data_IF_429961339863
#
_entry.id   IF_429961339863
#
_cell.length_a   1.000
_cell.length_b   1.000
_cell.length_c   1.000
_cell.angle_alpha   90.00
_cell.angle_beta   90.00
_cell.angle_gamma   90.00
#
_symmetry.space_group_name_H-M   'P 1'
#
loop_
_entity.id
_entity.type
_entity.pdbx_description
1 polymer ?
#
# COMPACT_ATOMS: atom_id res chain seq x y z
N UNK A 1 -5.28 3.40 -9.21
CA UNK A 1 -5.25 5.06 -9.08
C UNK A 1 -5.36 6.02 -9.93
N UNK A 2 -5.80 7.03 -9.86
CA UNK A 2 -6.53 8.49 -10.44
C UNK A 2 -6.29 9.47 -9.63
N UNK A 3 -4.91 10.72 -10.43
CA UNK A 3 -4.97 11.80 -9.68
C UNK A 3 -5.07 12.66 -10.65
N UNK A 4 -5.69 13.72 -10.03
CA UNK A 4 -5.51 14.79 -10.73
C UNK A 4 -4.60 15.76 -10.60
N UNK A 5 -3.81 16.21 -11.18
CA UNK A 5 -2.86 17.58 -11.60
C UNK A 5 -3.47 18.76 -12.15
N UNK A 6 -2.78 19.70 -11.82
CA UNK A 6 -3.07 21.11 -12.61
C UNK A 6 -3.72 21.25 -14.29
N UNK A 7 -3.20 20.42 -15.17
CA UNK A 7 -3.19 20.79 -16.21
C UNK A 7 -3.41 19.16 -17.22
N UNK A 8 -3.23 17.84 -15.87
CA UNK A 8 -2.83 17.09 -16.53
C UNK A 8 -3.75 15.72 -15.46
N UNK A 9 -3.66 14.43 -15.95
CA UNK A 9 -4.45 13.55 -15.33
C UNK A 9 -3.30 12.01 -14.98
N UNK A 10 -2.84 11.75 -13.88
CA UNK A 10 -2.25 10.89 -13.71
C UNK A 10 -2.76 9.43 -13.33
N UNK A 11 -2.89 8.05 -13.82
CA UNK A 11 -3.37 6.94 -14.15
C UNK A 11 -2.27 6.01 -13.90
N UNK A 12 -2.71 5.08 -12.84
CA UNK A 12 -1.46 4.32 -12.37
C UNK A 12 -2.52 2.87 -11.80
N UNK A 13 -1.50 1.97 -12.17
CA UNK A 13 -1.94 0.26 -11.80
C UNK A 13 -0.59 0.24 -10.21
N UNK A 14 -1.38 -0.50 -9.33
CA UNK A 14 -0.10 -0.97 -8.96
C UNK A 14 -0.07 -2.82 -8.91
N UNK A 15 0.83 -3.36 -8.73
CA UNK A 15 0.66 -4.86 -8.45
C UNK A 15 2.25 -5.77 -7.94
N UNK A 16 1.78 -6.63 -7.20
CA UNK A 16 2.94 -7.14 -6.55
C UNK A 16 3.86 -8.34 -7.58
N UNK A 17 5.34 -7.90 -7.76
CA UNK A 17 5.84 -8.22 -8.64
C UNK A 17 5.80 -10.04 -8.49
N UNK A 18 5.62 -10.78 -7.36
CA UNK A 18 5.45 -12.41 -7.27
C UNK A 18 4.04 -12.93 -8.39
N UNK A 19 3.34 -11.92 -7.88
CA UNK A 19 1.58 -12.32 -8.74
C UNK A 19 1.76 -12.14 -9.87
N UNK A 20 2.50 -10.84 -10.48
CA UNK A 20 2.78 -10.59 -12.10
C UNK A 20 3.63 -11.69 -12.83
N UNK A 21 4.57 -12.27 -11.93
CA UNK A 21 5.34 -13.24 -12.38
C UNK A 21 4.91 -14.73 -12.40
N UNK A 22 3.89 -15.21 -11.53
CA UNK A 22 3.33 -16.15 -10.93
C UNK A 22 2.30 -16.77 -12.52
N UNK A 23 1.51 -15.52 -12.46
CA UNK A 23 -0.18 -15.15 -13.45
C UNK A 23 0.92 -14.33 -15.25
N UNK A 24 2.27 -14.35 -14.96
CA UNK A 24 2.74 -14.45 -16.65
C UNK A 24 2.10 -13.33 -17.12
N UNK A 25 1.49 -12.22 -16.56
CA UNK A 25 0.97 -10.87 -16.77
C UNK A 25 2.40 -9.49 -17.10
N UNK A 26 2.08 -9.18 -17.96
CA UNK A 26 2.20 -7.86 -18.11
C UNK A 26 2.06 -6.72 -17.41
N UNK A 27 3.28 -5.90 -17.16
CA UNK A 27 2.41 -4.92 -16.08
C UNK A 27 1.68 -3.30 -16.60
N UNK A 28 1.76 -3.31 -18.32
CA UNK A 28 1.30 -2.76 -19.04
C UNK A 28 -0.27 -3.21 -19.66
N UNK A 29 -0.38 -4.59 -19.42
CA UNK A 29 -1.97 -4.95 -19.56
C UNK A 29 -3.07 -4.56 -18.45
N UNK A 30 -2.27 -4.52 -17.00
CA UNK A 30 -3.15 -4.04 -15.72
C UNK A 30 -3.64 -2.76 -16.36
N UNK A 31 -2.46 -2.23 -16.61
CA UNK A 31 -2.95 0.00 -16.58
C UNK A 31 -4.39 -0.31 -18.26
N UNK A 32 -3.78 -1.45 -19.41
CA UNK A 32 -5.41 -0.74 -20.49
C UNK A 32 -6.16 -1.69 -19.64
N UNK A 33 -6.51 -2.58 -18.58
CA UNK A 33 -7.55 -2.97 -18.17
C UNK A 33 -8.29 -2.39 -17.78
N UNK A 34 -7.33 -1.20 -16.86
CA UNK A 34 -8.06 -0.51 -15.49
C UNK A 34 -8.68 0.91 -16.50
N UNK A 35 -7.68 1.30 -17.73
CA UNK A 35 -8.50 2.11 -18.37
C UNK A 35 -9.70 2.13 -18.97
N UNK A 36 -9.62 0.88 -19.41
CA UNK A 36 -10.97 -0.01 -19.90
C UNK A 36 -12.14 -0.45 -19.30
N UNK A 37 -11.89 -0.05 -17.88
CA UNK A 37 -12.65 -0.35 -16.50
C UNK A 37 -14.03 0.44 -16.59
N UNK A 38 -15.10 0.30 -16.55
CA UNK A 38 -17.04 1.53 -17.20
C UNK A 38 -16.50 3.04 -16.41
N UNK A 39 -16.39 2.48 -14.91
CA UNK A 39 -16.13 3.75 -14.55
C UNK A 39 -14.79 4.64 -14.34
N UNK A 40 -13.76 4.35 -15.32
CA UNK A 40 -12.65 4.79 -15.55
C UNK A 40 -12.39 4.89 -17.21
N UNK A 41 -12.86 4.20 -17.80
CA UNK A 41 -12.76 4.75 -19.50
C UNK A 41 -13.46 6.45 -19.61
N UNK A 42 -14.89 6.74 -19.29
CA UNK A 42 -15.58 8.24 -19.21
C UNK A 42 -14.11 8.75 -19.16
N UNK A 43 -13.41 9.19 -18.05
CA UNK A 43 -12.55 9.73 -17.20
C UNK A 43 -11.49 10.31 -17.96
N UNK A 44 -10.93 9.46 -18.72
CA UNK A 44 -9.78 9.29 -19.78
C UNK A 44 -9.96 9.75 -21.51
N UNK A 45 -11.22 9.58 -21.35
CA UNK A 45 -11.68 10.02 -22.75
C UNK A 45 -11.18 11.13 -23.90
N UNK A 46 -10.92 10.70 -24.63
CA UNK A 46 -9.55 11.91 -25.59
C UNK A 46 -9.08 12.54 -25.14
N UNK A 47 -8.34 11.87 -23.41
CA UNK A 47 -7.13 12.28 -23.52
C UNK A 47 -5.71 12.03 -24.24
N UNK A 48 -5.05 12.42 -24.10
CA UNK A 48 -3.38 12.01 -24.98
C UNK A 48 -2.24 11.44 -23.92
N UNK A 49 -2.43 10.37 -24.06
CA UNK A 49 -0.82 9.85 -23.34
C UNK A 49 0.33 10.93 -23.76
N UNK A 50 0.56 11.46 -22.06
CA UNK A 50 2.00 12.49 -21.94
C UNK A 50 3.59 11.45 -21.58
N UNK A 51 3.09 10.81 -20.77
CA UNK A 51 4.43 9.97 -20.51
C UNK A 51 4.01 8.71 -19.95
N UNK A 52 4.11 7.57 -20.10
CA UNK A 52 4.32 6.47 -19.44
C UNK A 52 5.92 5.90 -18.39
N UNK A 53 5.26 5.34 -17.67
CA UNK A 53 6.40 5.05 -16.61
C UNK A 53 6.28 4.14 -16.16
N UNK A 54 7.26 3.42 -15.09
CA UNK A 54 7.13 2.26 -14.57
C UNK A 54 8.31 2.37 -13.40
N UNK A 55 7.55 1.91 -12.06
CA UNK A 55 8.55 2.05 -10.68
C UNK A 55 8.51 0.63 -9.57
N UNK A 56 9.62 0.03 -9.29
CA UNK A 56 9.33 0.09 -8.33
C UNK A 56 9.31 0.12 -7.07
N UNK A 57 7.92 -0.64 -5.83
CA UNK A 57 7.82 0.05 -4.70
C UNK A 57 8.62 -0.92 -4.07
N UNK A 58 9.52 -0.62 -2.80
CA UNK A 58 9.63 -1.20 -1.58
C UNK A 58 8.64 -1.73 -1.00
N UNK A 59 7.90 -3.19 -1.12
CA UNK A 59 7.25 -3.61 -0.15
C UNK A 59 8.22 -4.16 1.80
N UNK A 60 8.98 -3.26 1.85
CA UNK A 60 9.96 -3.39 2.99
C UNK A 60 9.21 -3.26 4.50
N UNK A 61 8.60 -4.24 4.91
CA UNK A 61 8.15 -4.81 5.89
C UNK A 61 8.87 -4.59 7.30
N UNK A 62 8.22 -4.54 8.45
CA UNK A 62 9.49 -4.44 9.82
C UNK A 62 10.47 -5.31 9.76
N UNK A 63 9.86 -6.79 9.15
CA UNK A 63 10.83 -7.76 9.09
C UNK A 63 12.30 -7.57 8.32
N UNK A 64 12.28 -6.39 7.82
CA UNK A 64 13.42 -6.38 6.70
C UNK A 64 14.31 -5.09 7.26
N UNK A 65 14.78 -5.98 8.11
CA UNK A 65 15.90 -4.71 8.65
C UNK A 65 17.16 -4.83 8.59
N UNK A 66 17.76 -3.60 7.34
CA UNK A 66 18.43 -3.24 6.14
C UNK A 66 19.75 -2.73 7.47
N UNK A 67 21.42 -2.92 6.65
CA UNK A 67 22.25 -2.17 7.33
C UNK A 67 21.61 -0.24 6.95
N UNK A 68 21.36 0.45 8.06
CA UNK A 68 21.08 1.64 7.72
C UNK A 68 22.06 2.73 7.84
N UNK A 69 23.50 2.02 8.25
CA UNK A 69 24.96 2.79 8.36
C UNK A 69 26.08 2.15 8.29
N UNK A 70 26.83 2.15 8.14
CA UNK A 70 28.44 1.85 7.93
C UNK A 70 29.57 3.21 8.44
N UNK A 71 30.64 2.66 7.84
CA UNK A 71 32.11 3.60 8.48
C UNK A 71 32.00 4.63 7.14
N UNK A 72 31.14 5.90 7.54
CA UNK A 72 31.57 7.06 6.02
C UNK A 72 29.91 7.05 5.59
N UNK A 73 29.02 6.08 5.88
CA UNK A 73 27.48 5.78 5.12
C UNK A 73 26.68 5.58 5.48
N UNK A 74 25.27 6.39 4.58
CA UNK A 74 24.16 6.60 6.08
C UNK A 74 23.00 5.80 4.60
N UNK A 75 22.03 5.63 4.87
CA UNK A 75 21.12 4.80 3.92
C UNK A 75 19.51 5.40 4.58
N UNK A 76 18.84 5.83 3.38
CA UNK A 76 17.64 6.54 3.71
C UNK A 76 16.75 6.25 2.12
N UNK A 77 15.30 6.96 2.65
CA UNK A 77 14.53 6.08 1.79
C UNK A 77 14.13 4.89 1.23
N UNK A 78 13.78 5.13 -0.34
CA UNK A 78 13.67 3.92 -0.52
C UNK A 78 14.53 2.77 -0.62
N UNK A 79 15.58 2.70 -0.79
CA UNK A 79 16.93 2.27 -0.56
C UNK A 79 17.18 1.79 0.93
N UNK A 80 16.48 2.13 2.05
CA UNK A 80 16.91 1.87 3.59
C UNK A 80 15.28 1.39 3.43
N UNK A 81 14.60 0.73 2.45
CA UNK A 81 13.11 0.36 2.53
C UNK A 81 11.83 1.35 3.25
N UNK A 82 12.00 2.28 3.60
CA UNK A 82 11.14 3.35 3.93
C UNK A 82 10.50 3.44 3.09
N UNK A 83 9.49 2.61 2.50
CA UNK A 83 8.17 2.74 2.13
C UNK A 83 7.18 1.90 3.00
N UNK A 84 6.00 2.67 3.72
CA UNK A 84 4.88 2.28 4.17
C UNK A 84 3.44 1.70 3.20
N UNK A 85 3.28 0.56 3.09
CA UNK A 85 2.52 -0.05 2.24
C UNK A 85 1.59 -0.65 3.07
N UNK A 86 0.72 -0.18 4.00
CA UNK A 86 0.00 -0.37 4.92
C UNK A 86 -1.66 -0.34 4.46
N UNK A 87 -2.09 -0.15 3.44
CA UNK A 87 -3.21 -0.52 2.51
C UNK A 87 -4.11 1.26 2.50
N UNK A 88 -4.53 1.56 3.63
CA UNK A 88 -5.23 3.05 4.36
C UNK A 88 -4.05 4.28 3.88
N UNK A 89 -3.01 3.30 4.66
CA UNK A 89 -1.74 4.29 4.53
C UNK A 89 -0.91 4.45 3.52
N UNK A 90 -0.67 4.88 2.62
CA UNK A 90 0.41 4.32 1.31
C UNK A 90 1.25 5.90 1.40
N UNK A 91 2.30 5.40 1.93
CA UNK A 91 3.42 6.62 2.17
C UNK A 91 4.67 5.87 2.06
N UNK A 92 5.54 6.95 0.81
CA UNK A 92 6.50 6.09 0.64
C UNK A 92 7.71 7.64 0.74
N UNK A 93 7.35 9.04 0.02
CA UNK A 93 7.28 10.14 0.13
C UNK A 93 8.51 10.84 1.42
N UNK A 94 6.88 10.54 2.25
CA UNK A 94 6.91 11.23 3.78
C UNK A 94 7.92 10.73 4.59
N UNK A 95 8.01 9.38 4.71
CA UNK A 95 9.06 8.34 4.94
C UNK A 95 11.09 8.69 4.32
N UNK A 96 10.69 8.53 3.08
CA UNK A 96 12.03 9.04 2.46
C UNK A 96 12.72 10.49 2.72
N UNK A 97 11.87 11.29 2.91
CA UNK A 97 11.75 13.05 3.33
C UNK A 97 12.29 12.88 5.06
N UNK A 98 11.77 12.19 5.53
CA UNK A 98 12.10 12.04 7.56
C UNK A 98 13.57 11.61 7.76
N UNK A 99 13.37 10.28 6.75
CA UNK A 99 14.65 9.76 6.90
C UNK A 99 15.72 10.20 6.31
N UNK A 100 15.65 11.11 5.11
CA UNK A 100 16.77 11.84 4.49
C UNK A 100 17.25 12.76 5.62
N UNK A 101 16.51 13.51 5.95
CA UNK A 101 16.56 14.80 7.19
C UNK A 101 16.96 14.28 8.44
N UNK A 102 17.32 12.85 8.76
CA UNK A 102 17.41 11.98 10.28
C UNK A 102 18.91 12.12 9.90
N UNK A 103 18.79 11.44 8.57
CA UNK A 103 20.69 11.06 8.15
C UNK A 103 21.34 12.61 7.82
N UNK A 104 20.65 13.84 7.42
CA UNK A 104 21.82 15.27 7.08
C UNK A 104 22.03 15.46 8.72
N UNK A 105 21.00 15.42 9.85
CA UNK A 105 21.23 15.98 11.38
C UNK A 105 22.40 14.80 11.63
N UNK A 106 22.36 13.67 11.09
CA UNK A 106 23.89 12.74 11.55
C UNK A 106 24.68 13.09 11.02
N UNK A 107 24.57 12.84 9.89
CA UNK A 107 26.10 13.92 9.06
C UNK A 107 26.71 14.71 9.68
N UNK A 108 25.83 16.08 9.34
CA UNK A 108 26.38 17.19 10.47
C UNK A 108 27.19 17.03 11.87
N UNK A 109 26.50 16.50 12.53
CA UNK A 109 27.07 15.38 13.99
C UNK A 109 28.26 15.15 13.87
N UNK A 110 28.53 14.36 13.12
CA UNK A 110 29.80 13.53 12.23
C UNK A 110 30.49 14.45 12.03
N UNK A 111 30.46 15.15 11.12
CA UNK A 111 31.09 16.50 10.40
C UNK A 111 32.10 17.05 11.30
N UNK A 112 31.09 17.90 12.45
CA UNK A 112 31.19 18.47 13.40
C UNK A 112 32.26 18.04 14.36
N UNK A 113 32.35 16.63 14.63
CA UNK A 113 33.25 15.64 15.25
C UNK A 113 34.35 15.12 14.42
N UNK A 114 34.51 15.28 13.59
CA UNK A 114 35.08 14.76 12.84
C UNK A 114 35.55 13.14 12.59
N UNK A 115 34.22 12.38 13.06
CA UNK A 115 34.14 11.09 13.43
C UNK A 115 32.99 10.64 12.50
N UNK A 116 33.33 9.46 11.59
CA UNK A 116 32.72 9.27 10.55
C UNK A 116 32.45 7.64 10.61
N UNK A 117 32.76 6.79 11.85
CA UNK A 117 32.70 4.89 12.23
C UNK A 117 31.37 4.71 11.89
N UNK A 118 31.13 3.67 12.04
CA UNK A 118 29.68 3.22 12.12
C UNK A 118 28.91 3.07 13.48
N UNK A 119 30.46 3.73 14.50
CA UNK A 119 29.28 3.98 15.93
C UNK A 119 29.20 5.49 16.25
N UNK A 120 30.16 6.30 15.50
CA UNK A 120 29.48 7.62 15.63
C UNK A 120 28.01 7.97 14.96
N UNK A 121 28.20 7.06 13.60
CA UNK A 121 27.18 7.53 12.69
C UNK A 121 25.57 6.58 13.63
N UNK A 122 25.91 5.85 14.33
CA UNK A 122 24.59 5.02 14.97
C UNK A 122 23.45 6.27 15.64
N UNK A 123 23.87 7.05 16.02
CA UNK A 123 22.53 8.66 16.21
C UNK A 123 21.75 8.53 14.97
N UNK A 124 22.00 7.58 13.94
CA UNK A 124 20.79 7.92 12.93
C UNK A 124 19.44 7.21 13.70
N UNK A 125 19.77 5.95 14.18
CA UNK A 125 18.34 5.40 14.71
C UNK A 125 18.38 5.96 15.71
N UNK A 126 18.30 6.72 16.22
CA UNK A 126 17.62 7.78 17.54
C UNK A 126 17.23 8.60 16.45
N UNK A 127 17.35 9.54 15.95
CA UNK A 127 16.90 10.39 14.72
C UNK A 127 15.68 9.77 14.07
N UNK A 128 15.82 8.47 13.53
CA UNK A 128 14.68 7.99 12.95
C UNK A 128 13.43 7.48 13.60
N UNK A 129 13.54 6.93 15.03
CA UNK A 129 12.62 6.79 15.84
C UNK A 129 12.18 8.52 16.43
N UNK A 130 12.92 9.21 16.62
CA UNK A 130 12.26 10.34 17.22
C UNK A 130 11.85 11.44 16.21
N UNK A 131 11.19 10.78 14.61
CA UNK A 131 10.56 11.00 13.37
C UNK A 131 9.81 10.03 13.01
N UNK A 132 9.50 9.18 14.59
CA UNK A 132 8.29 7.99 14.13
C UNK A 132 8.78 6.77 12.94
N UNK A 133 9.16 7.42 12.05
CA UNK A 133 10.13 6.29 11.10
C UNK A 133 9.79 4.98 11.60
N UNK A 134 10.80 4.46 12.75
CA UNK A 134 10.84 3.25 12.86
C UNK A 134 9.18 2.53 14.15
N UNK A 135 8.71 3.82 14.67
CA UNK A 135 7.18 3.81 15.09
C UNK A 135 6.65 2.58 14.73
N UNK A 136 6.25 3.68 13.57
CA UNK A 136 5.12 3.26 12.37
C UNK A 136 4.96 2.13 11.64
N UNK A 137 6.06 2.09 11.01
CA UNK A 137 6.61 0.71 10.44
C UNK A 137 6.44 -0.44 11.50
N UNK A 138 6.79 -0.54 13.07
CA UNK A 138 7.05 -1.42 14.39
C UNK A 138 5.18 -1.56 14.43
N UNK A 139 4.33 -0.73 14.57
CA UNK A 139 3.07 -0.88 14.24
C UNK A 139 1.75 -1.52 13.41
N UNK A 140 2.40 -0.90 12.21
CA UNK A 140 1.78 -1.52 11.10
C UNK A 140 2.10 -2.77 10.53
N UNK A 141 2.98 -3.40 11.18
CA UNK A 141 4.03 -4.89 10.62
C UNK A 141 2.97 -5.66 10.22
N UNK A 142 1.95 -5.96 10.11
CA UNK A 142 1.06 -7.03 10.27
C UNK A 142 -0.10 -6.13 8.96
N UNK A 143 -0.06 -5.22 8.71
CA UNK A 143 -1.06 -4.57 7.86
C UNK A 143 -0.66 -5.01 6.46
N UNK A 144 0.66 -5.51 5.66
CA UNK A 144 0.46 -5.16 4.68
C UNK A 144 0.56 -6.73 4.04
N UNK A 145 0.74 -7.96 5.08
CA UNK A 145 -0.02 -9.18 4.71
C UNK A 145 -1.35 -9.16 4.85
N UNK A 146 -2.15 -8.33 5.42
CA UNK A 146 -3.63 -8.43 5.51
C UNK A 146 -4.15 -7.92 4.03
N UNK A 147 -3.21 -6.34 3.64
CA UNK A 147 -3.82 -5.73 2.49
C UNK A 147 -3.32 -6.26 0.88
N UNK A 148 -2.61 -7.46 1.12
CA UNK A 148 -1.85 -8.56 -0.22
C UNK A 148 -2.79 -9.66 0.17
N UNK A 149 -3.71 -10.13 0.68
CA UNK A 149 -4.09 -11.02 0.88
C UNK A 149 -5.16 -11.26 -0.57
N UNK A 150 -5.33 -12.52 -0.83
CA UNK A 150 -5.98 -12.74 -2.39
C UNK A 150 -7.36 -12.26 -1.60
N UNK A 151 -7.98 -12.42 -0.43
CA UNK A 151 -9.61 -12.02 -0.54
C UNK A 151 -9.62 -10.57 -0.28
N UNK A 152 -9.07 -9.82 0.38
CA UNK A 152 -9.29 -8.36 0.32
C UNK A 152 -9.10 -7.56 -0.85
N UNK A 153 -7.83 -8.00 -1.86
CA UNK A 153 -7.57 -7.47 -3.15
C UNK A 153 -9.18 -7.84 -4.21
N UNK A 154 -9.19 -9.29 -4.15
CA UNK A 154 -10.35 -9.50 -5.05
C UNK A 154 -11.94 -10.37 -4.53
N UNK A 155 -12.06 -10.64 -3.89
CA UNK A 155 -13.38 -11.24 -3.20
C UNK A 155 -14.32 -10.22 -2.66
N UNK A 156 -13.75 -9.68 -1.61
CA UNK A 156 -14.67 -8.23 -0.48
C UNK A 156 -14.82 -6.80 -1.76
N UNK A 157 -14.16 -6.42 -2.27
CA UNK A 157 -14.41 -5.61 -3.23
C UNK A 157 -15.79 -6.17 -4.11
N UNK A 158 -15.62 -6.96 -4.74
CA UNK A 158 -16.79 -7.84 -5.28
C UNK A 158 -18.12 -8.05 -4.69
N UNK A 159 -18.05 -8.58 -3.58
CA UNK A 159 -18.69 -8.75 -2.35
C UNK A 159 -19.34 -7.34 -2.26
N UNK A 160 -18.94 -6.52 -1.64
CA UNK A 160 -19.84 -5.05 -1.76
C UNK A 160 -20.02 -4.38 -3.05
N UNK A 161 -19.76 -4.75 -3.93
CA UNK A 161 -20.57 -3.71 -4.95
C UNK A 161 -21.14 -4.31 -5.37
N UNK A 162 -21.27 -5.80 -5.25
CA UNK A 162 -22.72 -6.49 -5.49
C UNK A 162 -23.54 -6.20 -4.71
N UNK A 163 -23.30 -6.12 -3.46
CA UNK A 163 -24.44 -5.90 -1.86
C UNK A 163 -24.78 -4.65 -2.37
N UNK A 164 -24.18 -3.50 -2.35
CA UNK A 164 -24.55 -1.98 -2.68
C UNK A 164 -25.28 -2.37 -3.86
N UNK A 165 -25.22 -3.10 -5.19
CA UNK A 165 -25.96 -3.21 -6.04
C UNK A 165 -27.53 -3.33 -6.33
N UNK A 166 -27.64 -4.56 -5.17
CA UNK A 166 -28.59 -5.55 -4.81
C UNK A 166 -29.54 -4.58 -3.64
N UNK A 167 -29.02 -3.61 -2.90
CA UNK A 167 -29.55 -2.45 -1.88
C UNK A 167 -29.63 -1.56 -2.35
N UNK A 168 -29.46 -0.95 -3.71
CA UNK A 168 -29.98 0.38 -4.49
C UNK A 168 -30.96 -0.09 -5.65
N UNK A 169 -30.59 -1.01 -6.23
CA UNK A 169 -31.51 -2.03 -7.62
C UNK A 169 -33.16 -1.94 -7.33
N UNK A 170 -33.56 -0.83 -8.06
CA UNK A 170 -34.79 -0.64 -7.76
C UNK A 170 -36.05 -1.91 -8.84
N UNK A 171 -35.92 -3.24 -8.54
CA UNK A 171 -36.60 -4.21 -10.05
C UNK A 171 -38.38 -4.28 -9.40
N UNK A 172 -38.74 -3.60 -8.52
CA UNK A 172 -40.28 -3.88 -8.36
C UNK A 172 -40.61 -5.22 -7.16
N UNK A 173 -39.34 -5.77 -6.92
CA UNK A 173 -39.74 -6.62 -5.78
C UNK A 173 -39.64 -5.94 -4.14
N UNK A 174 -40.40 -6.51 -3.43
CA UNK A 174 -40.24 -6.23 -2.45
C UNK A 174 -38.72 -6.00 -1.26
N UNK A 175 -38.30 -5.06 -1.13
CA UNK A 175 -36.98 -4.80 -0.84
C UNK A 175 -36.38 -5.71 0.62
N UNK A 176 -35.83 -6.54 0.56
CA UNK A 176 -35.09 -7.48 1.17
C UNK A 176 -33.82 -6.83 2.49
N UNK A 177 -34.23 -7.16 4.06
CA UNK A 177 -33.41 -6.71 4.78
C UNK A 177 -31.79 -7.14 4.52
N UNK A 178 -31.44 -6.38 5.41
CA UNK A 178 -29.95 -6.37 5.22
C UNK A 178 -29.20 -8.15 5.21
N UNK A 179 -30.01 -8.89 6.44
CA UNK A 179 -29.55 -10.16 6.75
C UNK A 179 -29.29 -11.10 5.95
N UNK A 180 -30.83 -11.54 5.22
CA UNK A 180 -31.01 -11.99 4.21
C UNK A 180 -30.44 -11.77 3.09
N UNK A 181 -30.03 -10.67 2.44
CA UNK A 181 -29.09 -10.26 1.85
C UNK A 181 -27.61 -10.78 1.85
N UNK A 182 -27.08 -10.39 3.25
CA UNK A 182 -25.54 -11.03 3.39
C UNK A 182 -25.80 -12.43 3.45
N UNK A 183 -26.44 -13.36 3.40
CA UNK A 183 -26.63 -14.83 4.04
C UNK A 183 -26.78 -15.10 2.24
N UNK A 184 -27.06 -14.14 1.67
CA UNK A 184 -27.54 -14.91 0.11
C UNK A 184 -26.36 -14.50 -0.52
N UNK A 185 -25.21 -13.16 -0.57
CA UNK A 185 -24.02 -13.23 -0.68
C UNK A 185 -23.30 -14.01 -0.32
N UNK A 186 -23.27 -14.12 1.11
CA UNK A 186 -22.22 -15.24 1.68
C UNK A 186 -22.40 -16.62 0.71
N UNK A 187 -23.80 -17.08 0.45
CA UNK A 187 -24.16 -18.21 -0.43
C UNK A 187 -22.87 -18.00 -2.05
N UNK A 188 -23.67 -17.08 -2.08
CA UNK A 188 -23.28 -17.01 -3.88
C UNK A 188 -21.43 -17.30 -3.61
N UNK A 189 -20.78 -15.90 -3.02
CA UNK A 189 -19.33 -16.37 -3.12
C UNK A 189 -18.94 -17.06 -1.95
N UNK A 190 -19.48 -18.12 -1.79
CA UNK A 190 -19.10 -19.45 -0.68
C UNK A 190 -17.97 -18.43 0.36
N UNK A 191 -18.29 -17.75 1.21
CA UNK A 191 -17.83 -17.49 1.83
C UNK A 191 -17.94 -18.74 3.55
N UNK A 192 -16.64 -18.74 4.04
CA UNK A 192 -17.28 -19.55 4.87
C UNK A 192 -17.02 -18.84 6.18
N UNK A 193 -18.34 -19.17 7.55
CA UNK A 193 -17.69 -17.57 8.55
C UNK A 193 -16.52 -18.07 9.44
N UNK A 194 -15.78 -18.89 9.76
CA UNK A 194 -14.68 -19.45 9.95
C UNK A 194 -13.81 -18.58 9.42
N UNK A 195 -13.24 -18.24 7.96
CA UNK A 195 -12.58 -17.72 7.12
C UNK A 195 -12.81 -15.63 7.76
N UNK A 196 -13.74 -15.63 7.57
CA UNK A 196 -14.40 -14.38 7.79
C UNK A 196 -13.92 -13.59 9.28
N UNK A 197 -14.16 -14.64 10.28
CA UNK A 197 -13.76 -14.54 11.31
C UNK A 197 -11.87 -14.20 11.83
N UNK A 198 -11.30 -15.11 10.78
CA UNK A 198 -10.04 -15.16 10.61
C UNK A 198 -9.36 -13.77 9.94
N UNK A 199 -10.22 -12.96 8.98
CA UNK A 199 -9.86 -12.64 8.46
C UNK A 199 -10.22 -10.88 9.01
N UNK A 200 -11.55 -10.69 9.74
CA UNK A 200 -11.84 -10.18 10.85
C UNK A 200 -10.69 -10.02 11.64
N UNK A 201 -10.14 -10.54 12.53
CA UNK A 201 -9.13 -11.20 13.40
C UNK A 201 -7.78 -10.53 12.95
N UNK A 202 -7.23 -10.55 11.62
CA UNK A 202 -6.12 -10.37 11.42
C UNK A 202 -6.58 -8.93 10.65
N UNK A 203 -7.42 -7.84 10.33
CA UNK A 203 -8.01 -6.84 10.44
C UNK A 203 -7.29 -5.75 11.44
N UNK A 204 -8.20 -6.67 12.97
CA UNK A 204 -7.37 -5.92 13.94
C UNK A 204 -6.46 -6.08 13.95
N UNK A 205 -5.35 -7.09 14.33
CA UNK A 205 -4.30 -7.04 14.36
C UNK A 205 -3.58 -6.59 13.43
N UNK A 206 -4.04 -5.50 12.38
CA UNK A 206 -3.52 -5.15 11.37
C UNK A 206 -3.31 -4.02 11.65
N UNK A 207 -4.76 -3.17 12.04
CA UNK A 207 -4.68 -1.78 12.36
C UNK A 207 -5.15 -1.45 13.93
N UNK A 208 -5.57 -2.37 14.27
CA UNK A 208 -5.59 -1.57 15.93
C UNK A 208 -4.72 -2.19 17.03
N UNK A 209 -3.75 -3.27 16.38
CA UNK A 209 -2.77 -3.98 17.90
C UNK A 209 -1.61 -4.16 17.44
#
# INVERSE_FOLDING_TARGET
QLYTNRDSLSLGVIGQVSSLVERRKRPYELLERFKAHPAVAPLVRGGKLREYSAHLIPESGWTMKPTLYTDGMLVAGDAAGFCLAAGLYLEGMNYAMQSGLAAAETAIEACRRDRFSARALSSYRQHLKQRNVSTDFRAYRHAPAFVNSARLQNLYPEVVASGMEQLFRVDGKAKRKILPLARHLMRQYQLKPGEMLRDGYQMVRAYLW
#
